data_IF_454325840345
#
_entry.id   IF_454325840345
#
_cell.length_a   1.000
_cell.length_b   1.000
_cell.length_c   1.000
_cell.angle_alpha   90.00
_cell.angle_beta   90.00
_cell.angle_gamma   90.00
#
_symmetry.space_group_name_H-M   'P 1'
#
loop_
_entity.id
_entity.type
_entity.pdbx_description
1 polymer ?
#
# COMPACT_ATOMS: atom_id res chain seq x y z
N UNK A 1 27.69 2.83 14.06
CA UNK A 1 26.30 2.22 13.77
C UNK A 1 24.88 3.12 13.81
N UNK A 2 24.91 4.86 13.53
CA UNK A 2 23.90 5.71 13.34
C UNK A 2 22.97 5.20 12.64
N UNK A 3 23.29 4.44 10.99
CA UNK A 3 22.30 4.70 10.16
C UNK A 3 21.00 3.14 10.27
N UNK A 4 20.91 2.86 11.57
CA UNK A 4 20.37 1.54 11.63
C UNK A 4 18.71 2.01 12.43
N UNK A 5 18.56 3.51 12.61
CA UNK A 5 16.77 2.92 12.76
C UNK A 5 16.57 4.62 12.31
N UNK A 6 16.64 4.53 10.57
CA UNK A 6 15.79 5.90 10.21
C UNK A 6 14.08 4.52 9.95
N UNK A 7 13.47 4.53 10.50
CA UNK A 7 11.87 3.91 10.72
C UNK A 7 11.12 4.15 9.15
N UNK A 8 11.74 4.21 8.47
CA UNK A 8 10.97 4.40 6.35
C UNK A 8 10.82 3.75 5.79
N UNK A 9 9.95 3.87 4.91
CA UNK A 9 10.43 2.92 3.56
C UNK A 9 11.58 4.22 2.34
N UNK A 10 12.06 3.33 2.08
CA UNK A 10 13.48 4.49 1.31
C UNK A 10 12.79 5.50 0.43
N UNK A 11 11.60 5.40 -0.33
CA UNK A 11 11.50 6.01 -1.34
C UNK A 11 10.70 7.74 -0.16
N UNK A 12 9.94 7.10 0.57
CA UNK A 12 9.82 8.02 1.81
C UNK A 12 10.54 8.50 1.95
N UNK A 13 11.83 8.18 2.74
CA UNK A 13 12.96 8.98 3.28
C UNK A 13 13.53 9.61 2.23
N UNK A 14 13.65 9.42 1.08
CA UNK A 14 14.23 9.98 -0.29
C UNK A 14 13.68 11.34 -0.70
N UNK A 15 12.21 11.06 -0.77
CA UNK A 15 11.29 12.40 -1.07
C UNK A 15 11.21 13.13 0.26
N UNK A 16 11.54 12.56 1.56
CA UNK A 16 11.26 13.65 2.85
C UNK A 16 13.08 14.94 2.75
N UNK A 17 13.71 13.52 2.58
CA UNK A 17 14.80 14.64 2.86
C UNK A 17 14.95 15.63 1.38
N UNK A 18 14.46 15.10 0.46
CA UNK A 18 14.48 16.11 -0.84
C UNK A 18 13.86 17.30 -0.01
N UNK A 19 12.53 17.71 0.48
CA UNK A 19 12.21 18.72 0.98
C UNK A 19 12.61 19.14 1.86
N UNK A 20 13.29 18.66 2.97
CA UNK A 20 14.64 18.97 4.11
C UNK A 20 15.45 19.92 3.46
N UNK A 21 15.65 19.63 1.53
CA UNK A 21 17.22 20.57 1.46
C UNK A 21 16.97 22.09 0.84
N UNK A 22 15.43 22.56 0.86
CA UNK A 22 14.86 23.74 1.14
C UNK A 22 14.15 23.85 2.09
N UNK A 23 14.61 23.21 3.49
CA UNK A 23 14.16 23.72 4.50
C UNK A 23 12.69 24.36 4.68
N UNK A 24 11.95 23.62 3.87
CA UNK A 24 10.81 23.18 4.00
C UNK A 24 9.89 22.66 5.24
N UNK A 25 8.92 23.68 5.59
CA UNK A 25 8.12 22.78 6.69
C UNK A 25 7.33 21.53 6.98
N UNK A 26 7.31 20.55 7.41
CA UNK A 26 7.14 19.46 7.20
C UNK A 26 5.35 19.39 6.93
N UNK A 27 4.88 19.92 7.07
CA UNK A 27 3.53 20.82 6.87
C UNK A 27 3.02 20.73 5.20
N UNK A 28 4.48 21.33 4.58
CA UNK A 28 4.49 21.42 3.33
C UNK A 28 4.70 20.04 2.33
N UNK A 29 5.12 18.91 3.17
CA UNK A 29 5.87 17.91 2.66
C UNK A 29 4.29 16.75 2.56
N UNK A 30 3.55 16.98 3.72
CA UNK A 30 2.27 16.36 3.73
C UNK A 30 1.07 16.92 2.89
N UNK A 31 1.24 18.17 2.94
CA UNK A 31 0.36 18.25 2.25
C UNK A 31 0.76 18.04 0.30
N UNK A 32 2.20 18.32 0.08
CA UNK A 32 2.60 17.34 -1.24
C UNK A 32 1.80 16.16 -1.64
N UNK A 33 1.94 15.12 -0.43
CA UNK A 33 1.97 14.05 -0.14
C UNK A 33 0.37 14.05 -0.60
N UNK A 34 -0.31 14.77 0.27
CA UNK A 34 -2.13 14.50 -0.03
C UNK A 34 -2.26 15.13 -0.82
N UNK A 35 -1.90 16.17 -1.63
CA UNK A 35 -2.15 16.49 -3.12
C UNK A 35 -1.62 15.55 -4.04
N UNK A 36 -0.23 14.97 -4.05
CA UNK A 36 -0.41 14.19 -5.30
C UNK A 36 -1.12 12.66 -4.98
N UNK A 37 -1.65 12.19 -4.12
CA UNK A 37 -2.90 11.02 -3.60
C UNK A 37 -3.81 11.65 -4.13
N UNK A 38 -4.53 12.65 -3.90
CA UNK A 38 -5.52 12.83 -4.43
C UNK A 38 -5.82 13.12 -6.13
N UNK A 39 -4.41 13.87 -6.52
CA UNK A 39 -4.27 14.11 -7.84
C UNK A 39 -4.36 12.56 -8.60
N UNK A 40 -3.82 11.89 -8.44
CA UNK A 40 -3.52 10.20 -8.82
C UNK A 40 -4.58 9.94 -8.78
N UNK A 41 -5.41 9.70 -7.53
CA UNK A 41 -6.92 9.33 -7.15
C UNK A 41 -7.87 9.73 -8.27
N UNK A 42 -7.81 10.85 -8.45
CA UNK A 42 -8.81 11.63 -9.47
C UNK A 42 -8.45 11.41 -10.80
N UNK A 43 -7.24 10.68 -11.52
CA UNK A 43 -7.12 11.07 -12.79
C UNK A 43 -7.37 9.41 -13.17
N UNK A 44 -7.05 8.54 -11.66
CA UNK A 44 -7.80 7.01 -11.97
C UNK A 44 -8.92 7.02 -11.95
N UNK A 45 -9.74 7.95 -11.04
CA UNK A 45 -11.33 7.57 -11.60
C UNK A 45 -11.75 8.39 -12.58
N UNK A 46 -11.07 9.12 -13.69
CA UNK A 46 -11.16 9.76 -14.52
C UNK A 46 -11.39 8.69 -15.81
N UNK A 47 -10.62 7.79 -15.61
CA UNK A 47 -10.11 6.28 -16.71
C UNK A 47 -11.04 5.03 -16.15
N UNK A 48 -11.60 5.26 -14.84
CA UNK A 48 -12.19 4.04 -14.50
C UNK A 48 -13.81 3.87 -14.02
N UNK A 49 -13.89 5.50 -13.64
CA UNK A 49 -15.60 5.77 -13.52
C UNK A 49 -16.37 6.26 -14.57
N UNK A 50 -17.68 6.28 -14.68
CA UNK A 50 -18.48 6.77 -15.44
C UNK A 50 -18.63 8.29 -15.02
N UNK A 51 -18.79 8.76 -13.62
CA UNK A 51 -18.82 10.06 -13.20
C UNK A 51 -17.52 10.24 -11.80
N UNK A 52 -16.33 10.51 -12.71
CA UNK A 52 -15.05 10.78 -11.93
C UNK A 52 -15.55 11.71 -10.55
N UNK A 53 -15.81 12.50 -11.19
CA UNK A 53 -15.82 13.75 -10.03
C UNK A 53 -16.83 13.10 -8.81
N UNK A 54 -18.26 12.26 -8.74
CA UNK A 54 -19.20 11.87 -7.50
C UNK A 54 -18.04 10.72 -7.32
N UNK A 55 -17.48 9.92 -8.02
CA UNK A 55 -16.41 8.96 -7.22
C UNK A 55 -14.88 9.53 -6.38
N UNK A 56 -15.01 10.91 -6.60
CA UNK A 56 -13.77 12.06 -5.92
C UNK A 56 -14.28 12.21 -4.69
N UNK A 57 -15.82 12.90 -4.66
CA UNK A 57 -16.17 13.13 -3.79
C UNK A 57 -16.65 11.61 -2.36
N UNK A 58 -17.09 10.70 -2.62
CA UNK A 58 -17.51 9.33 -2.17
C UNK A 58 -16.25 9.07 -1.42
N UNK A 59 -14.79 9.19 -2.01
CA UNK A 59 -13.68 9.06 -1.58
C UNK A 59 -12.70 10.10 -0.56
N UNK A 60 -13.31 11.03 -0.84
CA UNK A 60 -12.68 12.33 -0.10
C UNK A 60 -13.60 12.06 1.42
N UNK A 61 -15.11 11.64 1.01
CA UNK A 61 -15.92 11.67 2.47
C UNK A 61 -15.29 10.48 3.28
N UNK A 62 -15.00 9.62 2.88
CA UNK A 62 -14.73 8.88 3.39
C UNK A 62 -13.29 7.90 3.90
N UNK A 63 -13.08 7.62 2.45
CA UNK A 63 -11.37 6.98 2.29
C UNK A 63 -10.41 8.09 2.64
N UNK A 64 -10.30 8.98 2.02
CA UNK A 64 -9.37 10.26 1.79
C UNK A 64 -8.96 10.57 3.78
N UNK A 65 -10.23 11.17 4.11
CA UNK A 65 -10.31 11.70 6.07
C UNK A 65 -10.15 10.94 6.79
N UNK A 66 -10.73 9.68 6.52
CA UNK A 66 -10.48 8.52 7.76
C UNK A 66 -9.32 7.77 7.46
N UNK A 67 -9.01 7.38 6.06
CA UNK A 67 -8.20 6.31 6.17
C UNK A 67 -6.40 6.88 5.47
N UNK A 68 -6.51 8.05 4.52
CA UNK A 68 -5.05 8.58 4.02
C UNK A 68 -4.69 9.46 4.81
N UNK A 69 -5.51 10.34 6.02
CA UNK A 69 -4.95 11.08 6.73
C UNK A 69 -4.12 10.79 7.44
N UNK A 70 -4.78 9.83 8.24
CA UNK A 70 -4.12 8.83 9.12
C UNK A 70 -2.77 7.88 8.70
N UNK A 71 -2.83 7.71 7.71
CA UNK A 71 -2.27 6.88 7.01
C UNK A 71 -1.74 7.19 5.56
N UNK A 72 -1.01 8.45 5.80
CA UNK A 72 -0.48 9.02 4.21
C UNK A 72 0.43 8.19 3.58
N UNK A 73 1.55 7.27 3.76
CA UNK A 73 2.12 6.79 3.12
C UNK A 73 1.27 5.33 2.49
N UNK A 74 0.60 4.90 3.28
CA UNK A 74 -0.29 3.69 2.39
C UNK A 74 -1.56 4.65 1.58
N UNK A 75 -2.05 5.53 2.14
CA UNK A 75 -2.82 6.22 0.93
C UNK A 75 -2.55 6.68 -0.24
N UNK A 76 -0.94 7.38 0.07
CA UNK A 76 -0.29 7.23 -1.82
C UNK A 76 0.45 5.80 -2.37
N UNK A 77 0.38 5.43 -1.91
CA UNK A 77 1.23 3.83 -2.24
C UNK A 77 0.00 3.30 -3.24
N UNK A 78 -1.28 3.22 -2.76
CA UNK A 78 -2.57 2.77 -3.19
C UNK A 78 -3.15 3.81 -4.55
N UNK A 79 -3.08 4.62 -4.06
CA UNK A 79 -3.41 5.74 -5.31
C UNK A 79 -2.34 5.69 -6.44
N UNK A 80 -1.00 5.72 -6.23
CA UNK A 80 -0.01 5.41 -7.02
C UNK A 80 0.07 4.16 -7.54
N UNK A 81 -0.42 3.01 -6.90
CA UNK A 81 -0.91 1.23 -7.52
C UNK A 81 -1.99 1.33 -8.15
N UNK A 82 -3.04 2.06 -8.25
CA UNK A 82 -4.55 2.15 -8.96
C UNK A 82 -4.30 2.88 -10.32
N UNK A 83 -3.50 4.02 -10.27
CA UNK A 83 -3.09 4.85 -11.24
C UNK A 83 -2.72 3.92 -12.44
N UNK A 84 -1.18 3.10 -11.25
CA UNK A 84 -0.56 2.42 -12.77
C UNK A 84 -1.37 1.31 -13.27
N UNK A 85 -1.97 0.43 -12.70
CA UNK A 85 -3.08 -0.56 -12.95
C UNK A 85 -4.40 0.01 -14.10
N UNK A 86 -5.10 1.43 -14.32
CA UNK A 86 -5.83 1.65 -14.94
C UNK A 86 -5.04 2.94 -16.17
N UNK A 87 -3.83 2.87 -16.21
CA UNK A 87 -3.10 3.77 -17.03
C UNK A 87 -2.50 2.71 -17.84
N UNK A 88 -1.80 1.63 -17.38
CA UNK A 88 -0.75 1.15 -18.10
C UNK A 88 -1.33 -0.06 -18.82
N UNK A 89 -1.50 -1.25 -20.33
CA UNK A 89 -2.09 -1.76 -20.59
C UNK A 89 -1.24 -3.17 -20.15
N UNK A 90 0.01 -3.05 -20.68
CA UNK A 90 1.12 -4.21 -20.06
C UNK A 90 1.26 -4.37 -19.00
N UNK A 91 1.25 -5.43 -18.21
CA UNK A 91 1.30 -5.85 -16.75
C UNK A 91 2.64 -5.41 -16.56
N UNK A 92 4.24 -6.06 -17.25
CA UNK A 92 5.00 -5.83 -16.70
C UNK A 92 5.23 -4.40 -16.07
N UNK A 93 4.61 -3.07 -16.73
CA UNK A 93 4.40 -1.99 -16.14
C UNK A 93 3.82 -1.00 -15.47
N UNK A 94 2.67 -2.30 -15.46
CA UNK A 94 1.47 -2.04 -13.84
C UNK A 94 2.56 -2.56 -12.82
N UNK A 95 3.11 -3.81 -12.86
CA UNK A 95 3.99 -4.20 -11.60
C UNK A 95 5.30 -3.01 -11.47
N UNK A 96 5.40 -2.78 -12.54
CA UNK A 96 6.94 -1.83 -11.88
C UNK A 96 6.25 -0.73 -11.08
N UNK A 97 5.48 -0.20 -11.75
CA UNK A 97 4.40 1.33 -11.10
C UNK A 97 4.12 0.95 -9.65
N UNK A 98 3.58 -0.56 -9.24
CA UNK A 98 3.06 -1.13 -7.99
C UNK A 98 4.54 -0.78 -6.98
N UNK A 99 5.66 -1.24 -7.79
CA UNK A 99 6.62 -1.39 -6.63
C UNK A 99 7.38 -0.38 -6.29
N UNK A 100 7.32 0.28 -7.84
CA UNK A 100 7.31 2.10 -7.36
C UNK A 100 6.91 2.84 -5.96
N UNK A 101 5.82 2.26 -5.66
CA UNK A 101 4.87 2.40 -5.03
C UNK A 101 5.02 2.02 -3.70
N UNK A 102 5.83 0.94 -3.46
CA UNK A 102 6.39 0.29 -2.83
C UNK A 102 7.29 0.44 -1.75
N UNK A 103 8.59 1.61 -2.51
CA UNK A 103 8.75 2.52 -2.23
C UNK A 103 8.52 3.45 -1.54
N UNK A 104 7.34 4.02 -1.06
CA UNK A 104 6.59 5.12 -0.40
C UNK A 104 6.11 4.21 0.67
N UNK A 105 5.57 2.96 0.58
CA UNK A 105 4.91 1.85 1.53
C UNK A 105 5.07 0.78 1.05
N UNK A 106 5.42 -0.08 2.17
CA UNK A 106 5.78 -1.82 1.53
C UNK A 106 4.68 -2.63 1.33
N UNK A 107 3.32 -2.15 1.85
CA UNK A 107 2.15 -2.54 1.69
C UNK A 107 1.57 -2.49 0.51
N UNK A 108 2.36 -2.03 -0.88
CA UNK A 108 2.03 -2.37 -2.29
C UNK A 108 2.61 -3.36 -2.72
N UNK A 109 3.40 -4.19 -2.09
CA UNK A 109 4.07 -5.10 -2.82
C UNK A 109 3.12 -6.24 -2.53
N UNK A 110 1.96 -6.85 -1.51
CA UNK A 110 0.62 -7.45 -1.68
C UNK A 110 0.05 -7.03 -2.91
N UNK A 111 -0.03 -6.10 -3.66
CA UNK A 111 -1.15 -5.27 -4.37
C UNK A 111 0.45 -5.91 -5.72
N UNK A 112 1.44 -6.51 -5.87
CA UNK A 112 1.58 -6.45 -6.57
C UNK A 112 2.11 -7.83 -7.21
N UNK A 113 2.18 -8.66 -5.62
CA UNK A 113 1.83 -10.16 -6.20
C UNK A 113 0.16 -10.29 -6.58
N UNK A 114 -0.70 -9.75 -5.66
CA UNK A 114 -2.16 -10.36 -5.98
C UNK A 114 -2.32 -9.80 -7.69
N UNK A 115 -1.89 -8.70 -8.12
CA UNK A 115 -2.23 -8.37 -9.49
C UNK A 115 -2.53 -9.14 -10.54
N UNK A 116 -1.43 -10.40 -10.74
CA UNK A 116 -1.49 -10.50 -11.97
C UNK A 116 -2.42 -12.22 -12.05
N UNK A 117 -2.92 -12.99 -10.75
CA UNK A 117 -3.87 -13.20 -10.23
C UNK A 117 -5.42 -13.04 -10.61
N UNK A 118 -5.20 -11.75 -10.42
CA UNK A 118 -6.63 -11.16 -10.53
C UNK A 118 -6.81 -10.58 -11.82
N UNK A 119 -5.75 -10.03 -12.74
CA UNK A 119 -5.45 -9.46 -14.18
C UNK A 119 -6.12 -10.67 -15.15
N UNK A 120 -5.85 -12.11 -14.68
CA UNK A 120 -6.54 -13.46 -15.55
C UNK A 120 -7.28 -13.97 -15.46
N UNK A 121 -7.94 -13.18 -14.40
CA UNK A 121 -9.37 -13.67 -13.68
C UNK A 121 -9.30 -15.00 -13.62
N UNK A 122 -8.07 -15.74 -13.06
CA UNK A 122 -7.80 -16.67 -12.55
C UNK A 122 -8.83 -16.74 -10.71
N UNK A 123 -8.92 -15.98 -10.25
CA UNK A 123 -10.07 -15.88 -8.96
C UNK A 123 -11.15 -16.03 -9.35
N UNK A 124 -11.92 -17.25 -9.15
CA UNK A 124 -13.47 -17.07 -9.38
C UNK A 124 -13.48 -16.45 -7.93
N UNK A 125 -14.88 -15.63 -8.10
CA UNK A 125 -16.13 -15.52 -6.53
C UNK A 125 -15.81 -16.54 -5.32
N UNK A 126 -15.96 -18.06 -6.22
CA UNK A 126 -15.83 -19.41 -5.03
C UNK A 126 -14.62 -19.12 -4.81
N UNK A 127 -12.95 -18.81 -5.54
CA UNK A 127 -11.85 -19.21 -4.38
C UNK A 127 -11.80 -17.83 -3.95
N UNK A 128 -12.00 -17.00 -4.34
CA UNK A 128 -11.64 -15.69 -3.23
C UNK A 128 -12.38 -16.22 -1.53
N UNK A 129 -13.35 -16.45 -1.76
CA UNK A 129 -14.49 -16.67 -0.85
C UNK A 129 -13.86 -18.22 0.13
N UNK A 130 -13.51 -18.67 -1.01
CA UNK A 130 -12.51 -19.99 0.06
C UNK A 130 -10.81 -19.52 0.69
N UNK A 131 -10.47 -19.15 0.03
CA UNK A 131 -9.28 -18.05 0.74
C UNK A 131 -9.66 -16.90 1.34
N UNK A 132 -10.89 -16.57 1.77
CA UNK A 132 -11.29 -15.71 2.82
C UNK A 132 -11.95 -16.84 4.04
N UNK A 133 -12.50 -17.94 4.05
CA UNK A 133 -13.06 -18.87 4.43
C UNK A 133 -11.52 -19.37 5.28
N UNK A 134 -10.11 -19.63 4.69
CA UNK A 134 -9.12 -20.20 5.15
C UNK A 134 -8.59 -19.07 5.41
N UNK A 135 -8.38 -17.86 5.45
CA UNK A 135 -7.87 -16.98 6.13
C UNK A 135 -8.53 -16.92 7.62
N UNK A 136 -9.38 -16.56 7.52
CA UNK A 136 -10.64 -16.70 8.72
C UNK A 136 -10.18 -17.61 9.61
N UNK A 137 -9.88 -18.75 9.01
CA UNK A 137 -10.34 -20.39 10.46
C UNK A 137 -8.48 -19.95 10.55
N UNK A 138 -7.27 -19.73 9.70
CA UNK A 138 -6.47 -19.34 9.93
C UNK A 138 -5.80 -18.54 11.43
N UNK A 139 -6.58 -17.27 11.10
CA UNK A 139 -6.81 -16.29 12.15
C UNK A 139 -7.20 -16.23 13.48
N UNK A 140 -8.35 -17.30 13.26
CA UNK A 140 -9.08 -17.84 14.25
C UNK A 140 -8.50 -18.66 15.12
N UNK A 141 -7.25 -19.32 14.75
CA UNK A 141 -6.84 -20.64 14.94
C UNK A 141 -5.38 -20.04 15.64
N UNK A 142 -5.09 -19.06 15.80
CA UNK A 142 -3.56 -17.99 16.02
C UNK A 142 -2.85 -18.66 15.61
N UNK A 143 -2.69 -18.79 13.92
CA UNK A 143 -1.99 -19.47 13.21
C UNK A 143 -0.52 -18.78 12.75
N UNK A 144 -0.63 -17.41 12.83
CA UNK A 144 0.59 -16.41 12.93
C UNK A 144 1.60 -16.52 13.98
N UNK A 145 0.87 -16.79 15.36
CA UNK A 145 1.36 -16.33 16.42
C UNK A 145 2.32 -18.04 16.69
N UNK A 146 1.53 -19.16 15.48
CA UNK A 146 2.12 -20.43 15.96
C UNK A 146 3.06 -20.25 14.84
N UNK A 147 2.86 -19.97 13.96
CA UNK A 147 4.09 -19.29 12.71
C UNK A 147 5.44 -18.90 13.31
N UNK A 148 5.36 -17.48 14.14
CA UNK A 148 6.14 -16.44 14.22
C UNK A 148 6.94 -17.84 15.93
N UNK A 149 6.11 -18.29 17.00
CA UNK A 149 7.00 -19.01 17.45
C UNK A 149 7.56 -19.89 17.06
N UNK A 150 7.15 -21.01 16.11
CA UNK A 150 7.95 -21.84 14.89
C UNK A 150 9.20 -21.34 14.97
N UNK A 151 9.30 -20.08 14.19
CA UNK A 151 10.76 -19.35 13.66
C UNK A 151 11.53 -18.70 14.73
N UNK A 152 10.90 -18.32 15.84
CA UNK A 152 11.61 -18.04 17.09
C UNK A 152 12.31 -19.21 17.62
N UNK A 153 11.88 -20.46 17.66
CA UNK A 153 12.28 -21.15 17.80
C UNK A 153 13.50 -22.38 17.52
N UNK A 154 13.40 -21.80 15.73
CA UNK A 154 14.61 -22.22 15.41
C UNK A 154 15.46 -21.07 15.21
N UNK A 155 15.18 -19.93 16.12
CA UNK A 155 16.30 -18.92 15.94
C UNK A 155 16.53 -18.00 14.66
N UNK A 156 15.51 -18.09 13.71
CA UNK A 156 15.18 -17.62 12.28
C UNK A 156 14.24 -16.36 12.49
N UNK A 157 13.84 -15.75 13.94
CA UNK A 157 13.45 -14.87 14.58
C UNK A 157 13.71 -14.09 15.59
N UNK A 158 14.36 -13.05 15.78
CA UNK A 158 14.32 -12.83 17.45
C UNK A 158 13.22 -12.46 17.95
N UNK A 159 13.06 -12.79 19.54
CA UNK A 159 12.10 -12.97 19.98
C UNK A 159 11.30 -11.55 20.23
N UNK A 160 11.97 -10.47 19.77
CA UNK A 160 11.28 -9.13 19.81
C UNK A 160 10.02 -8.98 18.98
N UNK A 161 9.85 -9.98 18.08
CA UNK A 161 8.72 -9.87 16.90
C UNK A 161 7.62 -10.86 17.26
N UNK A 162 7.54 -11.74 18.80
CA UNK A 162 6.92 -13.10 19.38
C UNK A 162 5.71 -11.75 20.17
N UNK A 163 5.40 -10.13 20.10
CA UNK A 163 4.79 -9.46 21.04
C UNK A 163 4.02 -8.15 19.84
N UNK A 164 4.70 -8.71 18.81
CA UNK A 164 4.15 -7.66 17.40
C UNK A 164 2.61 -7.62 17.07
#
# INVERSE_FOLDING_TARGET
>A
SAIKDIHGEIGYLFLSSFFKTFDLPFQFFLFFIASLSLMLTYFSFKKASIIPILSLVFYLSHAFIVRDMIQIRAGLAVSMSLYTIVTYKKNRNVIAGILLASLIHSGAIIIAICYPFIRKRYLSLRKIFSLFLVALIFSYLHGLDFILNTLIHYNLLPDAVANY
#
